data_IF_107020748136
#
_entry.id   IF_107020748136
#
_cell.length_a   1.000
_cell.length_b   1.000
_cell.length_c   1.000
_cell.angle_alpha   90.00
_cell.angle_beta   90.00
_cell.angle_gamma   90.00
#
_symmetry.space_group_name_H-M   'P 1'
#
loop_
_entity.id
_entity.type
_entity.pdbx_description
1 polymer ?
#
# COMPACT_ATOMS: atom_id res chain seq x y z
N UNK A 1 -37.67 -3.11 -54.65
CA UNK A 1 -36.46 -2.22 -54.14
C UNK A 1 -36.74 -2.12 -52.71
N UNK A 2 -35.56 -3.18 -52.20
CA UNK A 2 -35.84 -3.29 -50.31
C UNK A 2 -34.52 -2.34 -50.05
N UNK A 3 -34.70 -1.10 -49.42
CA UNK A 3 -33.45 -0.29 -49.10
C UNK A 3 -33.34 -1.13 -47.14
N UNK A 4 -32.53 -1.70 -47.47
CA UNK A 4 -31.94 -1.99 -46.19
C UNK A 4 -30.78 -1.08 -45.27
N UNK A 5 -31.98 -0.40 -44.34
CA UNK A 5 -31.21 0.58 -43.39
C UNK A 5 -30.22 -0.62 -42.54
N UNK A 6 -28.82 -0.32 -42.91
CA UNK A 6 -27.65 -0.46 -42.10
C UNK A 6 -27.87 0.09 -40.93
N UNK A 7 -28.05 -0.02 -40.03
CA UNK A 7 -28.18 0.47 -38.66
C UNK A 7 -26.62 0.50 -38.25
N UNK A 8 -26.00 1.10 -38.40
CA UNK A 8 -24.45 1.20 -38.14
C UNK A 8 -24.64 1.78 -36.60
N UNK A 9 -24.73 0.94 -35.59
CA UNK A 9 -24.27 0.73 -34.28
C UNK A 9 -23.07 1.75 -33.93
N UNK A 10 -23.27 3.10 -33.46
CA UNK A 10 -22.44 4.03 -33.04
C UNK A 10 -21.52 2.88 -31.67
N UNK A 11 -20.62 2.39 -31.90
CA UNK A 11 -19.72 2.02 -30.76
C UNK A 11 -19.46 3.44 -29.90
N UNK A 12 -20.38 2.95 -28.93
CA UNK A 12 -20.32 3.79 -27.50
C UNK A 12 -18.38 3.58 -27.39
N UNK A 13 -17.65 4.86 -27.04
CA UNK A 13 -16.74 4.75 -26.75
C UNK A 13 -16.75 3.82 -25.42
N UNK A 14 -15.33 2.89 -24.64
CA UNK A 14 -15.49 2.21 -23.79
C UNK A 14 -14.54 3.38 -22.89
N UNK A 15 -15.57 2.63 -21.26
CA UNK A 15 -15.27 3.38 -20.12
C UNK A 15 -13.32 3.89 -20.14
N UNK A 16 -12.53 2.29 -20.42
CA UNK A 16 -11.65 2.56 -20.83
C UNK A 16 -10.88 3.34 -21.44
N UNK A 17 -11.42 3.64 -23.08
CA UNK A 17 -11.27 4.48 -23.94
C UNK A 17 -11.11 5.71 -23.33
N UNK A 18 -12.04 6.23 -22.73
CA UNK A 18 -12.55 7.42 -22.45
C UNK A 18 -11.44 8.12 -21.09
N UNK A 19 -11.23 6.93 -20.43
CA UNK A 19 -10.11 7.22 -19.39
C UNK A 19 -9.05 7.56 -20.01
N UNK A 20 -8.33 6.73 -21.32
CA UNK A 20 -7.20 7.20 -21.60
C UNK A 20 -7.30 8.72 -22.35
N UNK A 21 -8.40 8.82 -22.29
CA UNK A 21 -8.12 10.31 -23.36
C UNK A 21 -8.47 11.65 -22.57
N UNK A 22 -8.60 11.05 -20.88
CA UNK A 22 -8.40 12.48 -20.06
C UNK A 22 -7.35 13.10 -20.26
N UNK A 23 -7.55 14.63 -20.14
CA UNK A 23 -5.92 15.08 -20.10
C UNK A 23 -5.66 15.31 -18.26
N UNK A 24 -4.81 14.35 -18.02
CA UNK A 24 -4.26 14.08 -17.09
C UNK A 24 -3.60 15.89 -16.67
N UNK A 25 -3.95 16.44 -15.05
CA UNK A 25 -2.85 17.38 -14.78
C UNK A 25 -1.50 16.83 -14.86
N UNK A 26 -1.04 18.41 -14.75
CA UNK A 26 0.94 18.20 -14.60
C UNK A 26 1.43 17.89 -13.92
N UNK A 27 2.46 17.19 -13.54
CA UNK A 27 2.97 17.00 -12.80
C UNK A 27 3.37 17.77 -11.46
N UNK A 28 3.61 19.24 -11.95
CA UNK A 28 3.50 19.88 -10.94
C UNK A 28 2.20 20.92 -10.23
N UNK A 29 1.29 20.76 -10.91
CA UNK A 29 -0.28 20.94 -10.87
C UNK A 29 -0.45 19.79 -9.51
N UNK A 30 -0.08 18.88 -9.73
CA UNK A 30 -0.35 17.54 -8.53
C UNK A 30 0.83 18.10 -7.32
N UNK A 31 1.69 18.38 -7.66
CA UNK A 31 2.75 18.36 -6.56
C UNK A 31 1.93 19.32 -5.43
N UNK A 32 1.79 20.68 -6.22
CA UNK A 32 1.29 21.87 -5.31
C UNK A 32 -0.03 21.74 -4.56
N UNK A 33 -1.06 20.57 -5.12
CA UNK A 33 -2.49 20.44 -4.67
C UNK A 33 -3.12 21.18 -5.23
N UNK A 34 -3.06 21.68 -6.34
CA UNK A 34 -4.23 23.06 -7.07
C UNK A 34 -5.05 22.49 -6.96
N UNK A 35 -6.25 22.86 -6.84
CA UNK A 35 -8.07 23.07 -6.78
C UNK A 35 -8.36 22.24 -7.57
N UNK A 36 -7.71 22.73 -8.82
CA UNK A 36 -7.97 22.12 -10.19
C UNK A 36 -7.66 20.53 -10.06
N UNK A 37 -6.30 20.35 -9.61
CA UNK A 37 -6.13 18.62 -9.55
C UNK A 37 -6.94 17.85 -8.79
N UNK A 38 -7.99 18.04 -7.56
CA UNK A 38 -8.75 17.55 -7.00
C UNK A 38 -9.93 17.63 -7.42
N UNK A 39 -10.46 18.50 -8.10
CA UNK A 39 -11.78 18.79 -9.02
C UNK A 39 -11.74 17.77 -10.55
N UNK A 40 -10.21 17.56 -10.81
CA UNK A 40 -10.03 16.32 -11.97
C UNK A 40 -10.47 15.02 -11.41
N UNK A 41 -10.40 14.69 -10.48
CA UNK A 41 -10.03 13.55 -9.53
C UNK A 41 -11.50 13.06 -8.95
N UNK A 42 -12.22 14.00 -8.58
CA UNK A 42 -13.80 13.72 -7.68
C UNK A 42 -14.49 14.34 -9.09
N UNK A 43 -14.63 14.84 -10.35
CA UNK A 43 -15.42 14.65 -11.45
C UNK A 43 -14.89 13.30 -12.40
N UNK A 44 -14.10 12.58 -12.10
CA UNK A 44 -13.89 11.70 -13.22
C UNK A 44 -13.81 10.01 -12.19
N UNK A 45 -13.96 10.28 -10.58
CA UNK A 45 -13.70 9.18 -9.97
C UNK A 45 -14.58 7.94 -10.50
N UNK A 46 -15.72 8.15 -11.16
CA UNK A 46 -16.58 7.08 -11.50
C UNK A 46 -16.04 6.19 -12.69
N UNK A 47 -15.66 7.29 -13.61
CA UNK A 47 -15.26 6.41 -15.01
C UNK A 47 -13.75 6.14 -15.31
N UNK A 48 -13.01 6.37 -14.35
CA UNK A 48 -11.46 5.92 -13.36
C UNK A 48 -12.09 4.30 -13.27
N UNK A 49 -12.99 4.29 -11.59
CA UNK A 49 -13.52 3.01 -11.39
C UNK A 49 -13.75 1.86 -12.28
N UNK A 50 -14.75 2.31 -13.72
CA UNK A 50 -15.32 1.30 -14.42
C UNK A 50 -14.05 1.08 -15.06
N UNK A 51 -13.40 2.26 -15.84
CA UNK A 51 -11.76 1.90 -16.74
C UNK A 51 -11.16 0.87 -16.33
N UNK A 52 -10.99 0.44 -14.78
CA UNK A 52 -10.38 -0.21 -14.07
C UNK A 52 -10.83 -1.64 -14.32
N UNK A 53 -11.51 -1.36 -13.99
CA UNK A 53 -12.94 -2.84 -14.36
C UNK A 53 -12.49 -3.23 -15.67
N UNK A 54 -13.15 -2.70 -16.63
CA UNK A 54 -13.25 -2.61 -17.99
C UNK A 54 -11.78 -3.19 -18.32
N UNK A 55 -10.47 -2.96 -18.26
CA UNK A 55 -8.93 -3.07 -18.45
C UNK A 55 -8.94 -4.49 -17.50
N UNK A 56 -9.08 -4.75 -16.37
CA UNK A 56 -8.75 -5.83 -15.73
C UNK A 56 -9.22 -7.16 -16.51
N UNK A 57 -10.93 -7.02 -16.95
CA UNK A 57 -11.81 -7.64 -17.25
C UNK A 57 -10.88 -8.16 -18.93
N UNK A 58 -10.87 -7.03 -19.78
CA UNK A 58 -10.28 -7.47 -20.87
C UNK A 58 -8.36 -8.14 -21.17
N UNK A 59 -7.72 -7.45 -20.00
CA UNK A 59 -6.37 -7.93 -19.91
C UNK A 59 -6.82 -9.41 -18.54
N UNK A 60 -7.56 -10.03 -18.48
CA UNK A 60 -7.26 -10.99 -17.64
C UNK A 60 -6.11 -12.25 -17.96
N UNK A 61 -6.63 -12.44 -19.07
CA UNK A 61 -5.60 -13.64 -20.18
C UNK A 61 -3.90 -13.24 -20.29
N UNK A 62 -3.63 -12.24 -20.18
CA UNK A 62 -2.38 -11.37 -19.66
C UNK A 62 -2.00 -10.70 -18.16
N UNK A 63 -2.61 -10.48 -17.61
CA UNK A 63 -2.42 -10.32 -16.58
C UNK A 63 -2.29 -11.79 -15.06
N UNK A 64 -0.91 -11.16 -14.66
CA UNK A 64 -0.41 -12.07 -13.52
C UNK A 64 -1.65 -12.19 -12.64
N UNK A 65 -1.50 -13.80 -12.32
CA UNK A 65 -2.61 -14.08 -10.48
C UNK A 65 -1.87 -13.53 -9.83
N UNK A 66 -2.41 -12.42 -8.84
CA UNK A 66 -2.10 -11.41 -8.04
C UNK A 66 -2.91 -12.52 -6.69
N UNK A 67 -2.45 -13.01 -5.56
CA UNK A 67 -3.54 -13.98 -4.61
C UNK A 67 -2.24 -14.34 -3.52
N UNK A 68 -2.58 -14.81 -1.95
CA UNK A 68 -1.90 -14.70 -0.74
C UNK A 68 -0.79 -15.62 -1.09
N UNK A 69 -0.82 -16.70 -2.47
CA UNK A 69 0.53 -17.20 -2.82
C UNK A 69 1.59 -16.31 -2.98
N UNK A 70 1.54 -15.12 -3.11
CA UNK A 70 2.31 -14.14 -3.20
C UNK A 70 3.20 -13.79 -2.35
N UNK A 71 2.72 -14.17 -1.09
CA UNK A 71 3.10 -14.08 0.84
C UNK A 71 3.90 -15.15 0.89
N UNK A 72 5.14 -14.99 1.88
CA UNK A 72 5.72 -15.83 2.33
C UNK A 72 5.27 -17.01 3.06
N UNK A 73 5.86 -18.70 2.83
CA UNK A 73 4.90 -19.58 3.11
C UNK A 73 4.59 -19.70 5.06
N UNK A 74 5.31 -19.36 5.44
CA UNK A 74 5.46 -19.63 6.94
C UNK A 74 4.86 -18.60 7.47
N UNK A 75 4.83 -17.46 6.89
CA UNK A 75 3.90 -16.22 7.56
C UNK A 75 2.19 -16.31 6.83
N UNK A 76 1.73 -16.86 5.99
CA UNK A 76 0.38 -17.70 5.58
C UNK A 76 0.11 -18.51 6.61
N UNK A 77 0.75 -19.63 6.67
CA UNK A 77 0.71 -20.78 7.36
C UNK A 77 0.19 -20.51 8.94
N UNK A 78 1.34 -19.71 9.48
CA UNK A 78 1.49 -19.30 11.04
C UNK A 78 0.02 -17.97 10.89
N UNK A 79 0.06 -17.72 10.03
CA UNK A 79 -1.50 -16.34 10.27
C UNK A 79 -2.79 -17.04 10.32
N UNK A 80 -2.39 -17.94 9.10
CA UNK A 80 -4.01 -19.11 8.72
C UNK A 80 -4.28 -19.82 10.11
N UNK A 81 -3.62 -20.73 10.80
CA UNK A 81 -3.67 -21.27 12.23
C UNK A 81 -3.94 -20.24 13.51
N UNK A 82 -3.50 -18.91 13.28
CA UNK A 82 -4.06 -17.56 14.07
C UNK A 82 -4.97 -17.05 14.33
N UNK A 83 -5.59 -17.45 12.88
CA UNK A 83 -7.63 -17.18 12.26
C UNK A 83 -8.39 -17.90 12.55
N UNK A 84 -7.52 -19.73 12.60
CA UNK A 84 -8.43 -20.91 13.09
C UNK A 84 -8.51 -20.73 14.90
N UNK A 85 -7.56 -20.59 15.62
CA UNK A 85 -7.16 -20.90 17.11
C UNK A 85 -5.99 -19.23 17.45
N UNK A 86 -7.01 -18.31 17.54
CA UNK A 86 -6.29 -16.97 18.17
C UNK A 86 -4.68 -17.60 19.33
N UNK A 87 -5.18 -18.96 20.21
CA UNK A 87 -4.03 -19.56 20.82
C UNK A 87 -2.99 -19.60 20.25
N UNK A 88 -2.93 -19.55 19.22
CA UNK A 88 -1.62 -19.91 18.06
C UNK A 88 -0.69 -19.29 17.57
N UNK A 89 -1.61 -17.60 18.15
CA UNK A 89 -0.94 -16.49 17.35
C UNK A 89 0.86 -16.10 18.15
N UNK A 90 1.50 -17.01 19.15
CA UNK A 90 2.61 -16.97 19.50
C UNK A 90 3.68 -17.26 18.02
N UNK A 91 2.99 -18.32 17.19
CA UNK A 91 3.74 -18.75 16.01
C UNK A 91 4.06 -17.69 14.81
N UNK A 92 3.01 -16.61 14.48
CA UNK A 92 3.08 -15.38 14.16
C UNK A 92 4.15 -14.10 14.78
N UNK A 93 3.67 -14.01 16.02
CA UNK A 93 4.90 -13.40 16.87
C UNK A 93 6.25 -13.75 16.50
N UNK A 94 6.50 -15.27 16.47
CA UNK A 94 7.97 -15.72 16.45
C UNK A 94 8.92 -15.37 14.90
N UNK A 95 7.73 -15.07 14.14
CA UNK A 95 8.25 -14.46 12.55
C UNK A 95 9.10 -13.34 12.65
N UNK A 96 8.43 -12.34 13.34
CA UNK A 96 8.65 -10.55 13.39
C UNK A 96 10.01 -10.47 14.42
N UNK A 97 10.93 -10.12 14.09
CA UNK A 97 12.39 -9.83 14.75
C UNK A 97 12.41 -8.35 14.92
N UNK A 98 12.80 -8.02 16.26
CA UNK A 98 12.47 -6.38 16.93
C UNK A 98 13.75 -6.12 16.25
N UNK A 99 13.69 -4.69 15.49
CA UNK A 99 15.07 -4.40 14.88
C UNK A 99 15.93 -3.16 15.66
N UNK A 100 14.44 -2.62 16.47
CA UNK A 100 14.88 -1.53 17.61
C UNK A 100 13.47 -1.16 18.33
N UNK A 101 13.27 -0.68 19.45
CA UNK A 101 11.76 -0.79 20.14
C UNK A 101 10.66 -0.39 19.16
N UNK A 102 9.75 -1.23 18.52
CA UNK A 102 8.40 -0.60 18.08
C UNK A 102 8.54 -1.10 16.62
N UNK A 103 9.90 -1.59 16.30
CA UNK A 103 10.08 -1.74 14.70
C UNK A 103 10.26 -3.28 14.37
N UNK A 104 9.69 -3.73 13.56
CA UNK A 104 9.71 -5.03 13.28
C UNK A 104 10.07 -5.43 11.94
N UNK A 105 11.01 -6.53 11.64
CA UNK A 105 10.80 -6.84 10.21
C UNK A 105 10.45 -8.26 10.19
N UNK A 106 10.24 -8.86 9.24
CA UNK A 106 9.66 -9.99 8.78
C UNK A 106 9.79 -10.15 7.27
N UNK A 107 10.24 -11.68 6.79
CA UNK A 107 10.13 -12.24 4.96
C UNK A 107 8.68 -12.09 4.90
N UNK A 108 7.79 -11.15 4.26
CA UNK A 108 6.83 -10.80 4.04
C UNK A 108 5.94 -11.64 2.76
N UNK A 109 6.48 -11.48 1.27
CA UNK A 109 6.54 -11.81 0.34
C UNK A 109 7.58 -13.46 0.06
N UNK A 110 6.95 -13.77 -0.37
CA UNK A 110 7.93 -14.90 -1.26
C UNK A 110 8.93 -14.54 -2.50
N UNK A 111 10.35 -13.91 -2.06
CA UNK A 111 10.80 -13.38 -3.30
C UNK A 111 10.72 -13.87 -4.54
N UNK A 112 10.44 -15.14 -4.78
CA UNK A 112 10.42 -15.58 -6.37
C UNK A 112 9.58 -15.72 -6.69
N UNK A 113 8.25 -15.38 -5.97
CA UNK A 113 6.93 -15.30 -6.42
C UNK A 113 6.45 -13.52 -6.49
N UNK A 114 7.51 -12.91 -6.18
CA UNK A 114 7.15 -11.20 -6.06
C UNK A 114 7.22 -10.52 -7.82
N UNK A 115 7.41 -11.37 -8.78
CA UNK A 115 7.39 -11.21 -10.02
C UNK A 115 6.06 -10.72 -10.54
N UNK A 116 5.06 -11.14 -9.79
CA UNK A 116 3.55 -11.49 -10.48
C UNK A 116 3.21 -10.61 -9.74
N UNK A 117 3.48 -9.95 -8.57
CA UNK A 117 2.66 -8.58 -8.14
C UNK A 117 3.68 -7.43 -9.01
N UNK A 118 5.03 -7.26 -8.68
CA UNK A 118 5.78 -6.12 -9.68
C UNK A 118 5.24 -6.54 -11.46
N UNK A 119 4.65 -7.65 -11.70
CA UNK A 119 4.67 -7.65 -13.39
C UNK A 119 3.08 -7.09 -13.31
N UNK A 120 2.24 -7.00 -12.46
CA UNK A 120 0.82 -6.81 -12.13
C UNK A 120 0.66 -4.94 -12.49
N UNK A 121 1.69 -4.50 -11.07
CA UNK A 121 2.30 -3.08 -11.16
C UNK A 121 2.39 -2.50 -12.51
N UNK A 122 3.30 -2.86 -12.84
CA UNK A 122 4.18 -2.39 -14.25
C UNK A 122 2.71 -2.62 -15.81
N UNK A 123 2.08 -3.62 -15.28
CA UNK A 123 1.07 -3.13 -16.72
C UNK A 123 -0.24 -2.93 -16.06
N UNK A 124 -0.14 -2.22 -14.85
CA UNK A 124 -1.36 -1.06 -14.39
C UNK A 124 -0.71 0.56 -14.99
N UNK A 125 0.41 0.53 -14.67
CA UNK A 125 1.18 1.75 -15.15
C UNK A 125 1.20 1.89 -16.45
N UNK A 126 1.44 0.78 -17.63
CA UNK A 126 1.05 0.56 -18.97
C UNK A 126 -0.21 0.36 -19.27
N UNK A 127 -1.41 0.50 -18.37
CA UNK A 127 -2.92 1.14 -18.59
C UNK A 127 -3.14 2.04 -19.67
N UNK A 128 -2.42 2.90 -19.38
CA UNK A 128 -2.81 4.16 -19.92
C UNK A 128 -4.11 5.09 -18.78
N UNK A 129 -4.57 4.89 -17.76
CA UNK A 129 -5.37 5.00 -16.97
C UNK A 129 -4.74 5.81 -16.16
N UNK A 130 -5.42 7.43 -16.14
CA UNK A 130 -4.75 8.06 -14.95
C UNK A 130 -4.81 7.37 -13.85
N UNK A 131 -4.03 7.52 -12.68
CA UNK A 131 -3.17 6.84 -11.83
C UNK A 131 -2.61 8.20 -11.11
N UNK A 132 -3.40 8.47 -9.87
CA UNK A 132 -2.78 9.34 -8.87
C UNK A 132 -1.44 9.16 -8.07
N UNK A 133 -0.04 9.58 -8.26
CA UNK A 133 0.72 9.37 -7.55
C UNK A 133 0.83 9.70 -5.88
N UNK A 134 1.76 9.56 -5.03
CA UNK A 134 1.87 9.82 -3.69
C UNK A 134 2.14 11.11 -3.10
N UNK A 135 1.93 12.14 -3.79
CA UNK A 135 2.25 13.69 -3.80
C UNK A 135 2.68 14.26 -2.84
N UNK A 136 1.41 13.45 -1.78
CA UNK A 136 1.07 14.19 -0.41
C UNK A 136 2.55 13.67 0.60
N UNK A 137 3.12 13.43 0.62
CA UNK A 137 4.44 12.17 1.16
C UNK A 137 5.46 12.25 0.60
N UNK A 138 6.42 13.56 1.04
CA UNK A 138 7.39 14.50 0.85
C UNK A 138 7.87 14.00 -1.27
N UNK A 139 8.98 14.11 -1.80
CA UNK A 139 9.47 14.42 -2.35
C UNK A 139 9.38 12.87 -3.93
N UNK A 140 8.76 11.72 -3.55
CA UNK A 140 8.43 10.39 -4.36
C UNK A 140 7.40 10.47 -5.01
N UNK A 141 7.08 10.45 -6.22
CA UNK A 141 6.48 10.80 -7.78
C UNK A 141 6.36 9.17 -8.50
N UNK A 142 7.05 8.17 -8.22
CA UNK A 142 6.88 7.30 -8.94
C UNK A 142 6.12 6.07 -8.72
N UNK A 143 5.14 6.53 -7.74
CA UNK A 143 4.57 5.32 -7.36
C UNK A 143 2.48 5.89 -7.86
N UNK A 144 2.18 4.80 -7.24
CA UNK A 144 1.01 5.02 -7.29
C UNK A 144 0.00 4.69 -5.93
N UNK A 145 -1.39 5.72 -5.67
CA UNK A 145 -2.06 5.52 -4.52
C UNK A 145 -3.23 3.96 -4.76
N UNK A 146 -2.89 3.46 -3.81
CA UNK A 146 -3.64 2.00 -3.78
C UNK A 146 -5.00 1.80 -2.89
N UNK A 147 -5.44 2.74 -2.02
CA UNK A 147 -6.61 2.86 -1.30
C UNK A 147 -8.11 3.25 -1.59
N UNK A 148 -8.92 2.63 -1.62
CA UNK A 148 -10.01 3.29 -1.86
C UNK A 148 -10.68 4.49 -1.71
N UNK A 149 -9.99 4.92 -0.53
CA UNK A 149 -10.55 6.49 -0.06
C UNK A 149 -9.51 7.57 -0.76
N UNK A 150 -8.52 7.37 -1.18
CA UNK A 150 -7.47 7.95 -2.28
C UNK A 150 -8.02 8.03 -3.30
N UNK A 151 -8.40 10.14 -4.27
CA UNK A 151 -8.48 10.13 -5.32
C UNK A 151 -7.30 9.41 -6.19
N UNK A 152 -8.49 9.34 -7.85
CA UNK A 152 -7.06 8.31 -8.64
C UNK A 152 -6.31 7.22 -8.07
N UNK A 153 -6.99 5.96 -7.15
CA UNK A 153 -6.19 5.46 -7.00
C UNK A 153 -6.52 4.06 -7.69
N UNK A 154 -5.66 2.55 -7.75
CA UNK A 154 -5.57 1.56 -8.66
C UNK A 154 -7.06 1.19 -8.02
N UNK A 155 -8.03 1.25 -9.01
CA UNK A 155 -9.23 0.70 -8.37
C UNK A 155 -9.06 -0.61 -9.57
N UNK A 156 -8.73 -1.44 -9.93
CA UNK A 156 -8.67 -3.04 -10.57
C UNK A 156 -9.41 -3.63 -9.54
N UNK A 157 -10.66 -4.37 -9.62
CA UNK A 157 -11.19 -5.10 -8.55
C UNK A 157 -10.78 -6.18 -7.89
N UNK A 158 -9.61 -6.96 -9.12
CA UNK A 158 -8.57 -8.20 -8.51
C UNK A 158 -7.90 -7.44 -7.73
N UNK A 159 -7.14 -6.47 -8.17
CA UNK A 159 -6.02 -5.79 -6.93
C UNK A 159 -6.39 -5.60 -5.82
N UNK A 160 -8.08 -4.34 -6.26
CA UNK A 160 -8.22 -3.90 -4.31
C UNK A 160 -9.19 -5.30 -3.57
N UNK A 161 -9.22 -6.68 -4.24
CA UNK A 161 -9.56 -7.59 -3.25
C UNK A 161 -8.04 -8.20 -2.49
N UNK A 162 -7.19 -8.32 -3.34
CA UNK A 162 -5.97 -8.27 -3.17
C UNK A 162 -5.46 -7.58 -1.40
N UNK A 163 -5.56 -6.29 -2.03
CA UNK A 163 -4.99 -5.71 -1.05
C UNK A 163 -5.80 -5.21 -0.03
N UNK A 164 -7.47 -5.36 0.27
CA UNK A 164 -8.26 -5.86 1.01
C UNK A 164 -7.56 -6.70 2.07
N UNK A 165 -6.84 -7.89 1.49
CA UNK A 165 -7.03 -9.03 2.22
C UNK A 165 -5.44 -8.95 2.23
N UNK A 166 -4.42 -8.34 2.65
CA UNK A 166 -3.82 -8.13 2.52
C UNK A 166 -3.24 -6.93 4.35
N UNK A 167 -4.67 -5.98 4.22
CA UNK A 167 -5.00 -5.25 5.46
C UNK A 167 -5.83 -6.27 6.42
N UNK A 168 -6.85 -6.46 6.12
CA UNK A 168 -7.62 -7.35 7.30
C UNK A 168 -6.56 -8.97 7.26
N UNK A 169 -6.53 -9.66 6.82
CA UNK A 169 -5.66 -11.08 7.35
C UNK A 169 -4.89 -10.98 7.78
N UNK A 170 -3.55 -9.91 7.33
CA UNK A 170 -2.68 -10.06 7.77
C UNK A 170 -1.99 -8.53 8.74
N UNK A 171 -2.05 -7.17 8.16
CA UNK A 171 -1.37 -6.31 8.80
C UNK A 171 -2.05 -6.10 9.96
N UNK A 172 -3.37 -5.84 10.00
CA UNK A 172 -4.05 -5.70 11.31
C UNK A 172 -4.18 -6.29 12.14
N UNK A 173 -3.92 -7.52 12.01
CA UNK A 173 -4.32 -8.69 13.25
C UNK A 173 -2.37 -8.84 13.79
N UNK A 174 -1.68 -8.42 12.84
CA UNK A 174 -0.24 -8.66 13.32
C UNK A 174 0.14 -7.20 13.80
N UNK A 175 -0.20 -5.91 13.62
CA UNK A 175 -0.15 -4.82 14.26
C UNK A 175 -0.76 -4.63 15.41
N UNK A 176 -1.75 -5.17 15.85
CA UNK A 176 -2.83 -5.65 17.14
C UNK A 176 -1.46 -6.46 17.96
N UNK A 177 -1.12 -7.41 16.99
CA UNK A 177 -0.59 -8.61 17.91
C UNK A 177 0.71 -7.64 18.50
N UNK A 178 1.46 -7.20 17.72
CA UNK A 178 2.62 -6.59 18.23
C UNK A 178 2.84 -4.49 18.65
N UNK A 179 1.37 -4.57 18.53
CA UNK A 179 1.27 -2.90 18.99
C UNK A 179 0.22 -2.98 19.93
N UNK A 180 -0.05 -3.81 21.04
CA UNK A 180 -1.45 -3.61 21.76
C UNK A 180 -2.62 -2.47 21.53
N UNK A 181 -1.52 -1.36 21.67
CA UNK A 181 -2.46 -0.22 21.66
C UNK A 181 -3.02 0.97 20.40
N UNK A 182 -2.35 -0.16 19.07
CA UNK A 182 -3.31 0.10 18.21
C UNK A 182 -4.75 -0.41 17.81
N UNK A 183 -5.12 -1.65 18.89
CA UNK A 183 -6.24 -2.18 18.80
C UNK A 183 -7.56 -0.76 19.39
N UNK A 184 -8.66 -0.55 17.64
CA UNK A 184 -9.56 0.62 18.08
C UNK A 184 -9.21 1.94 17.21
N UNK A 185 -7.60 2.00 16.77
CA UNK A 185 -7.20 3.00 15.75
C UNK A 185 -6.69 2.27 14.33
N UNK A 186 -7.11 1.46 14.17
CA UNK A 186 -6.57 0.48 12.92
C UNK A 186 -8.41 -0.01 11.66
N UNK A 187 -8.97 0.99 12.28
CA UNK A 187 -10.77 1.02 11.41
C UNK A 187 -10.15 1.60 10.00
N UNK A 188 -9.17 2.38 9.90
CA UNK A 188 -8.96 2.88 8.32
C UNK A 188 -7.76 2.72 8.16
N UNK A 189 -7.52 2.34 6.77
CA UNK A 189 -6.27 2.28 5.85
C UNK A 189 -5.95 3.17 5.20
N UNK A 190 -4.82 3.70 4.48
CA UNK A 190 -4.48 4.51 3.37
C UNK A 190 -3.03 3.41 3.11
N UNK A 191 -2.74 3.79 2.00
CA UNK A 191 -1.88 2.63 0.88
C UNK A 191 -1.15 3.38 -0.11
N UNK A 192 -0.38 3.24 -0.33
CA UNK A 192 0.53 3.69 -1.55
C UNK A 192 1.70 2.49 -1.89
N UNK A 193 1.97 3.12 -3.83
CA UNK A 193 3.20 2.10 -3.98
C UNK A 193 4.45 3.72 -3.87
N UNK A 194 5.89 3.20 -3.74
CA UNK A 194 6.47 4.02 -3.48
C UNK A 194 8.07 3.92 -4.46
N UNK A 195 8.70 4.77 -5.11
CA UNK A 195 9.86 4.42 -6.11
C UNK A 195 11.28 5.17 -5.58
N UNK A 196 12.20 5.17 -5.38
CA UNK A 196 13.39 5.76 -5.62
C UNK A 196 14.07 5.43 -6.03
N UNK A 197 14.75 6.56 -6.77
CA UNK A 197 15.79 6.60 -8.15
C UNK A 197 16.64 7.77 -7.86
N UNK A 198 17.83 7.47 -8.22
CA UNK A 198 19.00 8.22 -7.81
C UNK A 198 18.64 9.46 -8.38
N UNK A 199 18.22 9.84 -9.56
CA UNK A 199 18.21 11.14 -10.65
C UNK A 199 17.20 11.80 -10.07
N UNK A 200 15.99 11.31 -9.37
CA UNK A 200 14.53 12.02 -9.74
C UNK A 200 14.07 11.49 -7.49
N UNK A 201 13.85 11.09 -7.37
CA UNK A 201 13.03 11.15 -5.55
C UNK A 201 14.36 10.30 -4.90
N UNK A 202 15.43 10.78 -4.63
CA UNK A 202 16.01 9.52 -4.01
C UNK A 202 16.13 9.63 -2.49
N UNK A 203 15.27 10.37 -1.70
CA UNK A 203 15.45 10.22 -0.21
C UNK A 203 14.29 10.96 0.63
N UNK A 204 14.33 10.49 1.45
CA UNK A 204 13.30 11.00 2.56
C UNK A 204 13.84 11.46 4.07
N UNK A 205 13.23 12.75 3.84
CA UNK A 205 13.96 13.13 5.03
C UNK A 205 13.31 12.81 6.54
N UNK A 206 13.77 12.83 7.52
CA UNK A 206 13.24 12.32 9.00
C UNK A 206 11.48 12.70 9.21
N UNK A 207 11.23 12.21 9.40
CA UNK A 207 9.35 11.94 9.85
C UNK A 207 9.08 10.71 10.77
N UNK A 208 7.87 11.55 11.16
CA UNK A 208 6.88 10.26 11.64
C UNK A 208 5.94 10.04 10.65
N UNK A 209 5.22 9.20 10.87
CA UNK A 209 3.47 8.54 10.09
C UNK A 209 2.54 9.52 10.66
N UNK A 210 1.83 9.88 10.15
CA UNK A 210 0.15 10.08 10.80
C UNK A 210 -0.43 8.75 10.73
N UNK A 211 -0.38 7.51 11.36
CA UNK A 211 -0.66 6.33 11.62
C UNK A 211 -0.49 5.75 12.43
N UNK A 212 -1.22 4.94 13.32
CA UNK A 212 -1.24 3.67 14.66
C UNK A 212 -0.04 3.25 13.96
N UNK A 213 -0.22 1.95 12.60
CA UNK A 213 0.93 1.49 12.50
C UNK A 213 1.38 1.92 11.05
N UNK A 214 2.40 1.44 10.15
CA UNK A 214 2.79 1.51 9.25
C UNK A 214 3.53 -0.22 8.80
N UNK A 215 3.00 -0.58 7.88
CA UNK A 215 3.57 -1.41 7.26
C UNK A 215 4.25 -1.08 5.74
N UNK A 216 5.77 -1.28 5.63
CA UNK A 216 6.62 -0.82 4.60
C UNK A 216 6.97 -2.12 3.98
N UNK A 217 6.93 -2.60 2.54
CA UNK A 217 7.39 -3.86 2.01
C UNK A 217 8.10 -3.45 1.20
N UNK A 218 9.50 -3.89 1.03
CA UNK A 218 10.14 -3.87 -0.14
C UNK A 218 9.71 -4.68 -1.39
N UNK A 219 9.05 -4.11 -2.56
CA UNK A 219 9.05 -4.86 -3.89
C UNK A 219 9.99 -4.95 -4.97
N UNK A 220 11.56 -5.26 -4.71
CA UNK A 220 12.47 -5.05 -5.77
C UNK A 220 12.26 -6.54 -5.77
N UNK A 221 12.73 -7.35 -6.87
CA UNK A 221 13.08 -8.55 -7.67
C UNK A 221 14.56 -8.88 -6.62
N UNK A 222 14.93 -10.14 -6.46
CA UNK A 222 16.15 -10.57 -6.15
C UNK A 222 17.25 -10.10 -6.90
N UNK A 223 16.74 -10.01 -8.19
CA UNK A 223 18.23 -9.54 -9.39
C UNK A 223 18.00 -8.19 -9.58
N UNK A 224 16.98 -7.09 -8.94
CA UNK A 224 17.06 -5.85 -9.06
C UNK A 224 17.97 -5.49 -7.85
N UNK A 225 19.35 -5.05 -7.77
CA UNK A 225 20.22 -4.42 -7.00
C UNK A 225 20.54 -3.06 -7.13
N UNK A 226 20.26 -2.15 -5.63
CA UNK A 226 20.41 -0.83 -5.55
C UNK A 226 21.38 -0.47 -4.35
N UNK A 227 22.19 0.28 -4.27
CA UNK A 227 22.85 1.18 -3.22
C UNK A 227 22.80 1.98 -2.52
N UNK A 228 22.76 2.32 -1.69
CA UNK A 228 22.19 3.39 -0.59
C UNK A 228 20.91 3.22 -0.48
N UNK A 229 19.50 4.00 0.10
CA UNK A 229 18.26 4.09 0.15
C UNK A 229 17.99 3.18 1.50
N UNK A 230 18.64 2.91 2.48
CA UNK A 230 18.51 2.40 3.77
C UNK A 230 17.79 2.82 4.33
N UNK A 231 17.10 2.66 5.61
CA UNK A 231 16.38 3.53 6.43
C UNK A 231 16.70 3.38 7.69
N UNK A 232 16.91 4.80 8.24
CA UNK A 232 17.10 5.13 9.45
C UNK A 232 16.18 5.27 10.49
N UNK A 233 15.96 4.05 11.69
CA UNK A 233 15.21 4.47 12.76
C UNK A 233 15.47 5.07 13.87
N UNK A 234 15.21 5.93 14.59
CA UNK A 234 15.63 6.42 15.55
C UNK A 234 15.23 6.06 16.97
N UNK A 235 15.69 5.30 17.87
CA UNK A 235 14.80 5.26 19.21
C UNK A 235 15.19 6.78 19.43
N UNK A 236 13.95 7.47 20.12
CA UNK A 236 13.66 8.53 20.86
C UNK A 236 14.03 8.72 22.29
N UNK A 237 14.45 7.70 22.91
CA UNK A 237 14.73 7.47 24.62
C UNK A 237 15.84 7.31 24.79
N UNK A 238 16.96 7.19 23.47
CA UNK A 238 18.11 7.17 23.61
C UNK A 238 19.41 8.06 22.60
N UNK A 239 18.39 8.26 22.12
CA UNK A 239 18.79 9.02 20.66
C UNK A 239 19.98 8.59 19.38
N UNK A 240 19.88 6.65 19.94
CA UNK A 240 20.52 5.74 18.74
C UNK A 240 19.68 5.92 17.24
N UNK A 241 20.71 5.48 16.49
CA UNK A 241 19.91 5.03 15.08
C UNK A 241 20.24 4.34 14.72
N UNK A 242 19.45 3.13 14.45
CA UNK A 242 19.36 1.95 13.81
C UNK A 242 19.17 2.58 12.29
N UNK A 243 20.20 2.10 11.39
CA UNK A 243 20.18 1.57 10.27
C UNK A 243 20.19 -0.03 9.52
N UNK A 244 18.94 -0.10 8.50
CA UNK A 244 18.27 -0.93 8.23
C UNK A 244 18.77 -1.07 6.28
N UNK A 245 18.73 -2.49 6.02
CA UNK A 245 18.89 -2.67 4.48
C UNK A 245 17.16 -3.24 4.02
N UNK A 246 16.50 -2.68 2.94
CA UNK A 246 15.47 -3.58 2.88
C UNK A 246 15.94 -4.66 1.79
N UNK A 247 15.80 -5.88 1.55
CA UNK A 247 15.61 -7.28 0.81
C UNK A 247 14.60 -7.06 0.27
N UNK A 248 14.45 -8.35 -0.96
CA UNK A 248 13.39 -8.43 -1.54
C UNK A 248 12.51 -9.15 -0.68
N UNK A 249 11.09 -8.60 -0.66
CA UNK A 249 9.89 -9.05 -0.15
C UNK A 249 9.72 -8.85 1.41
N UNK A 250 10.81 -8.26 2.50
CA UNK A 250 10.99 -7.96 3.39
C UNK A 250 10.13 -6.92 3.82
N UNK A 251 9.08 -7.10 4.44
CA UNK A 251 8.53 -5.95 5.74
C UNK A 251 9.28 -5.20 6.60
N UNK A 252 8.96 -4.29 6.87
CA UNK A 252 9.19 -3.39 8.10
C UNK A 252 8.00 -2.91 8.70
N UNK A 253 7.51 -3.63 9.66
CA UNK A 253 6.24 -2.79 10.59
C UNK A 253 6.77 -2.04 11.61
N UNK A 254 6.11 -0.89 12.20
CA UNK A 254 6.23 0.02 13.02
C UNK A 254 5.33 1.04 13.46
N UNK A 255 5.46 1.82 14.81
CA UNK A 255 4.32 2.51 14.90
C UNK A 255 4.77 3.63 13.89
N UNK A 256 3.43 4.54 14.04
CA UNK A 256 3.62 5.56 12.87
C UNK A 256 4.28 6.71 13.68
N UNK A 257 4.33 6.53 15.10
CA UNK A 257 5.36 7.90 15.56
C UNK A 257 6.84 7.68 16.04
N UNK A 258 7.14 6.42 15.45
CA UNK A 258 8.80 6.55 15.37
C UNK A 258 9.61 6.95 14.38
N UNK A 259 10.33 7.65 14.59
CA UNK A 259 11.10 8.58 13.23
C UNK A 259 11.41 8.12 12.89
N UNK A 260 11.52 7.71 11.72
CA UNK A 260 12.65 7.10 10.63
C UNK A 260 12.52 8.35 9.24
N UNK A 261 14.17 7.73 8.57
CA UNK A 261 14.54 8.92 7.70
C UNK A 261 15.04 7.08 6.23
N UNK A 262 14.36 7.63 5.01
CA UNK A 262 15.19 7.16 3.99
C UNK A 262 16.52 8.17 3.76
N UNK A 263 17.60 7.43 3.62
CA UNK A 263 18.79 7.39 2.89
C UNK A 263 18.63 7.91 1.48
N UNK A 264 19.58 9.12 1.48
CA UNK A 264 19.96 8.80 -0.15
C UNK A 264 19.96 7.65 -0.98
N UNK A 265 19.36 7.11 -2.22
CA UNK A 265 19.78 5.78 -3.26
C UNK A 265 20.82 6.66 -3.72
N UNK A 266 21.82 5.85 -4.29
CA UNK A 266 22.97 5.78 -5.24
C UNK A 266 23.16 5.46 -5.97
N UNK A 267 22.66 4.34 -6.78
CA UNK A 267 22.46 3.55 -8.12
C UNK A 267 20.96 2.70 -7.84
N UNK A 268 20.47 2.14 -9.11
CA UNK A 268 19.16 1.29 -9.15
C UNK A 268 18.03 1.87 -8.64
N UNK A 269 17.01 1.32 -8.68
CA UNK A 269 15.91 2.11 -8.04
C UNK A 269 15.85 0.91 -6.59
N UNK A 270 14.39 1.58 -5.73
CA UNK A 270 13.79 0.82 -4.71
C UNK A 270 12.28 1.06 -4.41
N UNK A 271 11.31 -0.07 -4.88
CA UNK A 271 9.86 0.18 -4.69
C UNK A 271 9.52 -0.70 -3.71
N UNK A 272 8.47 0.06 -2.96
CA UNK A 272 8.16 -0.01 -2.06
C UNK A 272 6.69 0.09 -2.16
N UNK A 273 6.05 -0.91 -1.37
CA UNK A 273 4.17 -0.82 -1.22
C UNK A 273 4.20 -0.74 0.52
N UNK A 274 3.47 0.61 0.81
CA UNK A 274 3.36 1.54 2.17
C UNK A 274 1.97 0.88 2.13
N UNK A 275 1.87 0.95 3.61
CA UNK A 275 0.37 0.56 4.43
C UNK A 275 0.23 0.98 5.87
N UNK A 276 -0.56 1.77 6.01
CA UNK A 276 -0.85 2.47 7.11
C UNK A 276 -2.77 1.67 7.65
N UNK A 277 -2.18 1.98 9.28
CA UNK A 277 -3.83 1.93 9.54
C UNK A 277 -3.20 2.83 11.00
N UNK A 278 -4.96 3.29 10.72
CA UNK A 278 -5.40 4.89 11.81
C UNK A 278 -7.08 4.53 11.82
N UNK A 279 -7.02 5.18 12.82
CA UNK A 279 -8.34 5.53 13.92
C UNK A 279 -9.34 6.21 12.92
N UNK A 280 -10.74 6.46 13.25
CA UNK A 280 -11.58 7.45 12.71
C UNK A 280 -10.70 8.96 12.81
N UNK A 281 -11.16 9.33 11.03
CA UNK A 281 -10.28 10.72 11.04
C UNK A 281 -9.18 10.68 11.52
N UNK A 282 -8.27 10.13 11.43
CA UNK A 282 -6.80 9.91 11.68
C UNK A 282 -6.36 9.68 12.94
N UNK A 283 -7.35 9.44 13.97
CA UNK A 283 -7.34 9.25 14.95
C UNK A 283 -5.70 7.89 15.07
N UNK A 284 -5.30 8.48 16.36
CA UNK A 284 -3.70 7.65 16.35
C UNK A 284 -3.64 7.26 17.82
N UNK A 285 -3.41 6.46 18.04
CA UNK A 285 -2.85 5.89 19.92
C UNK A 285 -2.50 7.24 20.48
N UNK A 286 -2.40 7.64 21.59
CA UNK A 286 -1.40 8.28 22.28
C UNK A 286 -0.55 7.45 23.75
N UNK A 287 0.70 7.97 23.71
CA UNK A 287 1.34 6.71 24.14
C UNK A 287 1.29 6.93 26.11
N UNK A 288 0.39 7.85 26.34
CA UNK A 288 0.00 7.74 27.89
C UNK A 288 -1.16 6.96 28.11
N UNK A 289 -1.93 5.98 26.93
CA UNK A 289 -3.36 4.94 26.90
C UNK A 289 -2.45 3.66 27.51
N UNK A 290 -3.01 3.32 29.25
CA UNK A 290 -2.54 1.97 29.37
C UNK A 290 -2.42 0.73 28.78
N UNK A 291 -1.76 -0.15 28.87
CA UNK A 291 -1.14 -1.63 28.14
C UNK A 291 -2.85 -1.86 28.10
N UNK A 292 -3.61 -1.80 26.60
CA UNK A 292 -4.28 -2.45 26.84
C UNK A 292 -4.23 -3.88 27.02
N UNK A 293 -5.16 -4.69 27.60
CA UNK A 293 -4.23 -5.68 27.90
C UNK A 293 -5.91 -6.59 26.61
N UNK A 294 -5.83 -6.92 25.50
CA UNK A 294 -6.83 -7.11 24.03
C UNK A 294 -6.16 -8.94 24.78
N UNK A 295 -7.16 -9.23 24.64
CA UNK A 295 -7.51 -10.60 24.19
C UNK A 295 -7.19 -11.01 22.81
N UNK A 296 -6.30 -12.31 22.59
CA UNK A 296 -5.81 -13.37 21.39
C UNK A 296 -7.76 -13.09 20.37
N UNK A 297 -8.31 -13.35 20.80
CA UNK A 297 -9.83 -13.54 20.00
C UNK A 297 -9.93 -12.65 19.39
N UNK A 298 -9.93 -10.89 20.12
CA UNK A 298 -10.06 -9.98 19.88
C UNK A 298 -9.56 -9.15 18.66
N UNK A 299 -7.60 -10.01 18.81
CA UNK A 299 -6.73 -9.47 17.83
C UNK A 299 -7.19 -9.86 16.13
N UNK A 300 -7.57 -10.96 16.53
CA UNK A 300 -8.07 -11.44 15.15
C UNK A 300 -9.07 -11.93 15.25
N UNK A 301 -9.71 -10.35 14.69
CA UNK A 301 -10.55 -10.22 14.06
C UNK A 301 -10.92 -8.96 13.12
N UNK A 302 -12.02 -8.51 12.14
CA UNK A 302 -11.80 -8.11 11.33
C UNK A 302 -13.18 -6.61 11.91
N UNK A 303 -12.59 -5.32 11.57
CA UNK A 303 -13.12 -4.00 12.28
C UNK A 303 -14.95 -4.19 11.12
N UNK A 304 -15.76 -4.03 11.77
CA UNK A 304 -16.97 -3.94 11.35
C UNK A 304 -17.90 -2.24 11.39
N UNK A 305 -17.01 -1.46 11.47
CA UNK A 305 -17.27 -0.24 11.60
C UNK A 305 -17.35 0.27 9.99
N UNK A 306 -17.89 1.12 9.88
CA UNK A 306 -18.01 1.76 8.82
C UNK A 306 -16.96 2.36 8.55
N UNK A 307 -16.05 2.18 7.44
CA UNK A 307 -15.08 3.34 7.26
C UNK A 307 -15.41 4.48 6.49
N UNK A 308 -15.09 5.73 7.22
CA UNK A 308 -15.39 7.22 6.84
C UNK A 308 -14.60 7.48 4.97
N UNK A 309 -15.43 8.82 4.45
CA UNK A 309 -14.44 8.30 3.18
C UNK A 309 -13.15 9.60 3.50
N UNK A 310 -12.74 9.68 4.49
CA UNK A 310 -11.69 10.81 5.04
C UNK A 310 -10.21 10.25 4.49
N UNK A 311 -9.38 10.33 3.57
CA UNK A 311 -7.64 10.25 3.32
C UNK A 311 -6.93 10.95 4.23
N UNK A 312 -5.80 10.50 4.35
CA UNK A 312 -4.68 11.29 4.86
C UNK A 312 -3.83 12.29 4.04
N UNK A 313 -4.07 12.12 3.13
CA UNK A 313 -3.73 12.79 1.64
C UNK A 313 -4.17 12.75 0.12
#
# INVERSE_FOLDING_TARGET
>A
MNNSVTLQASASNSQLQRARALPMPSRDAMLQRDLSVQQFWDTHRGLLRDAWREWEEQSQSDLPEINETCLDQHLREAVADAWLDPSKEAAVRALWHEEVPGVYSCQFFDPEKIASLRNYFDSAADAGIPLRPPYGIALNRGGAMLDVRSEGYLAAPGFQAFYQQLLDTYMRPIARLLFPEVFGYDTQTFGFSIHYQADTDASLRPHTDASAATLNINMNLPDEAFTGSEVDFINTDSGQVKRTVFKPGVAMIHRGSVPHAAQPITSGSRANLVLWLYGDRMQIPRFTDEERLVDAKHRWTVPTEISDDFAPF
#
